data_IF_619006516674
#
_entry.id   IF_619006516674
#
_cell.length_a   1.000
_cell.length_b   1.000
_cell.length_c   1.000
_cell.angle_alpha   90.00
_cell.angle_beta   90.00
_cell.angle_gamma   90.00
#
_symmetry.space_group_name_H-M   'P 1'
#
loop_
_entity.id
_entity.type
_entity.pdbx_description
1 polymer ?
#
# COMPACT_ATOMS: atom_id res chain seq x y z
N UNK A 1 -2.87 13.85 6.05
CA UNK A 1 -4.26 14.73 4.89
C UNK A 1 -5.11 13.51 5.12
N UNK A 2 -6.36 13.73 4.61
CA UNK A 2 -7.55 13.32 4.37
C UNK A 2 -7.48 12.45 3.40
N UNK A 3 -7.77 10.73 3.16
CA UNK A 3 -8.15 9.87 2.06
C UNK A 3 -8.44 10.27 1.05
N UNK A 4 -7.76 10.47 0.14
CA UNK A 4 -8.82 11.15 -1.21
C UNK A 4 -8.87 9.87 -1.86
N UNK A 5 -9.70 9.59 -2.01
CA UNK A 5 -10.27 8.10 -3.18
C UNK A 5 -10.80 8.55 -4.50
N UNK A 6 -11.03 9.81 -4.89
CA UNK A 6 -11.30 10.54 -6.39
C UNK A 6 -9.53 10.07 -7.02
N UNK A 7 -8.28 10.02 -6.07
CA UNK A 7 -7.47 10.12 -6.79
C UNK A 7 -6.58 8.85 -6.41
N UNK A 8 -7.15 8.64 -6.60
CA UNK A 8 -6.59 6.64 -6.51
C UNK A 8 -6.15 6.14 -7.60
N UNK A 9 -4.58 5.83 -7.91
CA UNK A 9 -3.81 4.79 -8.18
C UNK A 9 -4.04 3.32 -7.69
N UNK A 10 -3.85 2.12 -7.99
CA UNK A 10 -3.71 0.92 -8.08
C UNK A 10 -2.62 0.17 -8.79
N UNK A 11 -1.46 -0.07 -7.80
CA UNK A 11 -0.69 -0.88 -8.03
C UNK A 11 -0.56 -2.48 -7.26
N UNK A 12 -0.88 -3.48 -8.40
CA UNK A 12 -1.53 -4.53 -7.99
C UNK A 12 0.39 -5.73 -8.04
N UNK A 13 1.22 -4.81 -8.78
CA UNK A 13 2.39 -5.56 -8.77
C UNK A 13 3.83 -4.41 -8.86
N UNK A 14 4.05 -4.92 -7.42
CA UNK A 14 4.59 -3.67 -6.93
C UNK A 14 6.59 -4.46 -6.92
N UNK A 15 6.47 -5.20 -7.84
CA UNK A 15 7.97 -5.75 -8.72
C UNK A 15 8.64 -4.93 -9.71
N UNK A 16 7.26 -4.00 -10.04
CA UNK A 16 7.71 -3.06 -10.99
C UNK A 16 7.61 -1.34 -10.85
N UNK A 17 8.11 -1.48 -9.10
CA UNK A 17 7.35 0.19 -9.46
C UNK A 17 8.87 -0.20 -7.90
N UNK A 18 9.70 0.99 -7.82
CA UNK A 18 10.83 1.50 -6.38
C UNK A 18 9.95 2.16 -5.46
N UNK A 19 10.76 2.49 -4.47
CA UNK A 19 10.01 3.09 -3.45
C UNK A 19 9.91 4.33 -3.45
N UNK A 20 10.89 5.45 -4.39
CA UNK A 20 10.91 6.26 -5.30
C UNK A 20 10.20 6.76 -5.95
N UNK A 21 9.50 5.65 -6.65
CA UNK A 21 7.84 6.08 -7.28
C UNK A 21 6.99 6.46 -6.75
N UNK A 22 6.91 5.18 -5.14
CA UNK A 22 5.65 5.52 -4.40
C UNK A 22 5.75 6.98 -3.71
N UNK A 23 7.17 7.20 -3.45
CA UNK A 23 7.35 8.14 -2.34
C UNK A 23 6.71 9.51 -3.46
N UNK A 24 6.78 9.44 -4.85
CA UNK A 24 7.12 10.26 -5.35
C UNK A 24 5.00 10.73 -6.20
N UNK A 25 4.52 9.32 -5.80
CA UNK A 25 3.08 9.21 -5.80
C UNK A 25 2.26 10.25 -4.62
N UNK A 26 2.93 9.97 -3.55
CA UNK A 26 2.60 10.03 -2.06
C UNK A 26 3.16 11.46 -1.93
N UNK A 27 3.70 12.01 -2.26
CA UNK A 27 4.50 13.83 -2.56
C UNK A 27 3.10 14.26 -3.35
N UNK A 28 2.52 13.89 -4.03
CA UNK A 28 1.12 14.36 -5.27
C UNK A 28 0.36 14.08 -4.39
N UNK A 29 -0.26 13.78 -3.21
CA UNK A 29 -1.09 13.78 -2.73
C UNK A 29 -2.39 12.76 -2.88
N UNK A 30 -1.11 11.38 -3.85
CA UNK A 30 -2.24 10.65 -4.43
C UNK A 30 -2.61 9.64 -2.99
N UNK A 31 -3.90 8.77 -2.98
CA UNK A 31 -3.94 7.89 -2.30
C UNK A 31 -3.85 6.54 -3.29
N UNK A 32 -2.90 5.37 -2.88
CA UNK A 32 -2.40 4.25 -3.58
C UNK A 32 -3.23 2.96 -3.01
N UNK A 33 -3.61 2.08 -3.88
CA UNK A 33 -4.25 0.80 -3.62
C UNK A 33 -3.05 0.15 -3.86
N UNK A 34 -2.26 -0.77 -2.82
CA UNK A 34 -1.12 -1.81 -3.07
C UNK A 34 -1.35 -3.22 -2.38
N UNK A 35 -1.34 -3.93 -3.47
CA UNK A 35 -1.20 -5.55 -3.51
C UNK A 35 0.06 -5.56 -2.38
N UNK A 36 0.02 -6.22 -0.98
CA UNK A 36 0.88 -6.68 -0.10
C UNK A 36 0.25 -8.24 0.63
N UNK A 37 1.35 -8.76 1.07
CA UNK A 37 1.57 -9.86 1.50
C UNK A 37 1.06 -9.54 2.99
N UNK A 38 0.25 -9.67 3.67
CA UNK A 38 -0.20 -9.94 5.39
C UNK A 38 1.09 -10.39 6.36
N UNK A 39 1.86 -10.34 6.11
CA UNK A 39 3.06 -10.59 7.19
C UNK A 39 3.10 -9.59 8.42
N UNK A 40 4.19 -9.74 9.23
CA UNK A 40 4.05 -9.29 10.78
C UNK A 40 4.35 -7.77 10.69
N UNK A 41 4.95 -7.23 9.82
CA UNK A 41 4.96 -5.73 9.53
C UNK A 41 3.88 -4.87 9.37
N UNK A 42 3.18 -5.53 7.62
CA UNK A 42 2.16 -4.49 7.45
C UNK A 42 1.00 -5.10 8.58
N UNK A 43 1.00 -5.92 9.16
CA UNK A 43 -0.15 -5.79 10.24
C UNK A 43 -0.11 -5.26 11.33
N UNK A 44 1.14 -5.08 11.69
CA UNK A 44 1.66 -3.97 13.03
C UNK A 44 1.30 -2.83 12.11
N UNK A 45 1.63 -2.16 10.84
CA UNK A 45 1.07 -1.16 10.43
C UNK A 45 -0.44 -0.60 10.57
N UNK A 46 -0.92 -1.89 9.89
CA UNK A 46 -2.72 -1.90 9.69
C UNK A 46 -3.39 -1.52 11.11
N UNK A 47 -2.46 -2.15 12.17
CA UNK A 47 -2.66 -1.24 13.27
C UNK A 47 -2.96 -0.50 14.02
N UNK A 48 -1.75 -0.10 14.00
CA UNK A 48 -1.10 1.40 14.09
C UNK A 48 -1.91 2.71 13.00
N UNK A 49 -2.69 1.99 12.19
CA UNK A 49 -2.69 2.96 10.75
C UNK A 49 -1.87 3.65 10.11
N UNK A 50 -0.20 3.34 10.65
CA UNK A 50 0.35 4.41 9.89
C UNK A 50 1.64 3.36 9.56
N UNK A 51 2.27 3.08 8.23
CA UNK A 51 3.35 2.44 8.07
C UNK A 51 4.79 3.26 7.79
N UNK A 52 5.57 3.10 9.22
CA UNK A 52 6.91 3.72 9.36
C UNK A 52 7.71 3.43 8.00
N UNK A 53 7.53 2.52 7.33
CA UNK A 53 8.61 2.22 6.25
C UNK A 53 8.00 3.39 5.24
N UNK A 54 6.75 3.49 4.48
CA UNK A 54 6.23 4.50 3.80
C UNK A 54 6.09 5.67 4.27
N UNK A 55 6.34 6.36 5.78
CA UNK A 55 6.16 7.75 6.15
C UNK A 55 4.72 8.07 5.63
N UNK A 56 4.12 6.92 5.62
CA UNK A 56 2.66 7.26 5.30
C UNK A 56 1.68 6.26 6.13
N UNK A 57 -0.26 6.75 5.90
CA UNK A 57 -1.13 5.96 6.49
C UNK A 57 -1.25 5.26 5.63
N UNK A 58 -1.88 4.07 6.76
CA UNK A 58 -2.41 2.71 6.07
C UNK A 58 -3.37 2.32 6.24
N UNK A 59 -4.55 1.89 5.84
CA UNK A 59 -5.55 0.90 5.93
C UNK A 59 -6.11 -0.10 4.74
N UNK A 60 -6.44 -1.46 5.95
CA UNK A 60 -7.11 -2.55 4.77
C UNK A 60 -7.89 -2.23 3.66
N UNK A 61 -8.04 -2.54 2.45
CA UNK A 61 -8.78 -2.32 1.90
C UNK A 61 -10.06 -3.29 1.53
N UNK A 62 -9.60 -4.11 1.65
CA UNK A 62 -9.71 -5.97 0.85
C UNK A 62 -8.93 -6.74 1.51
N UNK A 63 -9.39 -8.36 1.62
CA UNK A 63 -8.46 -9.24 1.61
C UNK A 63 -8.80 -10.65 0.48
N UNK A 64 -7.93 -10.75 -0.36
CA UNK A 64 -8.28 -11.54 -1.45
C UNK A 64 -7.08 -12.54 -1.75
N UNK A 65 -6.69 -13.76 -1.84
CA UNK A 65 -6.57 -14.90 -1.72
C UNK A 65 -5.20 -14.64 -3.05
N UNK A 66 -5.40 -14.01 -4.08
CA UNK A 66 -4.57 -13.46 -5.31
C UNK A 66 -4.50 -12.51 -5.42
N UNK A 67 -4.63 -11.03 -4.84
CA UNK A 67 -4.52 -9.60 -5.32
C UNK A 67 -3.70 -9.13 -5.91
N UNK A 68 -2.35 -10.28 -6.74
CA UNK A 68 -1.14 -9.65 -7.31
C UNK A 68 0.01 -9.71 -6.46
N UNK A 69 1.21 -9.36 -6.84
CA UNK A 69 2.71 -9.03 -6.01
C UNK A 69 2.93 -8.54 -5.26
N UNK A 70 3.20 -8.88 -4.04
CA UNK A 70 4.21 -7.92 -2.97
C UNK A 70 5.60 -7.66 -3.20
N UNK A 71 5.91 -6.21 -2.81
CA UNK A 71 7.05 -5.97 -3.02
C UNK A 71 8.53 -6.83 -2.50
N UNK A 72 8.08 -7.99 -1.67
CA UNK A 72 9.35 -9.03 -1.64
C UNK A 72 8.83 -9.68 -2.41
N UNK A 73 8.48 -9.91 -3.66
CA UNK A 73 8.06 -10.84 -4.52
C UNK A 73 7.22 -12.48 -4.55
N UNK A 74 6.44 -12.07 -2.85
CA UNK A 74 5.54 -12.61 -2.47
C UNK A 74 4.05 -12.75 -3.41
N UNK A 75 3.65 -13.74 -3.47
CA UNK A 75 1.93 -13.45 -3.57
C UNK A 75 1.42 -12.22 -2.59
N UNK A 76 0.53 -11.50 -3.29
CA UNK A 76 -0.41 -10.42 -2.22
C UNK A 76 -1.58 -11.09 -1.95
N UNK A 77 -1.96 -10.86 -0.57
CA UNK A 77 -2.86 -11.48 -0.13
C UNK A 77 -4.20 -10.43 0.41
N UNK A 78 -3.73 -9.15 0.58
CA UNK A 78 -4.57 -8.30 0.86
C UNK A 78 -4.19 -6.72 0.25
N UNK A 79 -5.57 -5.92 -0.47
CA UNK A 79 -4.92 -4.83 -0.46
C UNK A 79 -4.91 -3.62 0.42
N UNK A 80 -4.46 -2.78 -0.27
CA UNK A 80 -4.36 -1.94 1.29
C UNK A 80 -4.37 -0.14 0.74
N UNK A 81 -4.76 0.67 1.07
CA UNK A 81 -5.36 2.07 0.90
C UNK A 81 -3.59 2.87 2.09
N UNK A 82 -3.26 3.36 0.88
CA UNK A 82 -1.74 4.38 1.61
C UNK A 82 -2.22 5.68 1.42
N UNK A 83 -1.77 6.79 2.12
CA UNK A 83 -1.93 7.92 1.75
C UNK A 83 -0.98 8.83 2.97
N UNK A 84 -0.80 10.11 2.38
CA UNK A 84 -0.26 11.19 3.51
C UNK A 84 -1.14 12.06 4.19
#
# INVERSE_FOLDING_TARGET
MSKNLNNTIEILDMSKYSLDDLEKLLKEQKTIILALEKGEHVSNSLNLGYSEYLKANIELKEISENCGTCGCGKPANILVYVWR
#
